data_IF_276358319573
#
_entry.id   IF_276358319573
#
_cell.length_a   1.000
_cell.length_b   1.000
_cell.length_c   1.000
_cell.angle_alpha   90.00
_cell.angle_beta   90.00
_cell.angle_gamma   90.00
#
_symmetry.space_group_name_H-M   'P 1'
#
loop_
_entity.id
_entity.type
_entity.pdbx_description
1 polymer ?
#
# COMPACT_ATOMS: atom_id res chain seq x y z
N UNK A 1 25.34 -4.59 -3.67
CA UNK A 1 24.41 -4.38 -4.40
C UNK A 1 22.83 -4.57 -3.13
N UNK A 2 22.01 -4.04 -3.76
CA UNK A 2 20.55 -3.69 -2.42
C UNK A 2 19.61 -5.26 -2.38
N UNK A 3 19.89 -5.40 -1.58
CA UNK A 3 18.53 -6.77 -1.49
C UNK A 3 16.83 -6.16 -0.72
N UNK A 4 16.00 -7.15 -1.82
CA UNK A 4 15.08 -6.90 -1.34
C UNK A 4 14.27 -7.95 -0.78
N UNK A 5 13.56 -7.37 0.49
CA UNK A 5 13.21 -8.09 1.61
C UNK A 5 11.30 -8.10 1.60
N UNK A 6 10.57 -9.59 1.50
CA UNK A 6 9.61 -9.42 1.29
C UNK A 6 9.00 -9.79 2.21
N UNK A 7 8.12 -9.13 2.99
CA UNK A 7 7.38 -9.85 4.77
C UNK A 7 6.11 -9.65 4.61
N UNK A 8 4.94 -10.16 5.28
CA UNK A 8 4.19 -9.76 5.64
C UNK A 8 3.62 -9.28 7.31
N UNK A 9 2.57 -8.17 7.35
CA UNK A 9 2.60 -7.69 8.09
C UNK A 9 0.82 -7.79 8.23
N UNK A 10 0.33 -7.88 10.04
CA UNK A 10 -0.86 -7.63 10.23
C UNK A 10 -0.99 -6.81 10.85
N UNK A 11 -2.18 -6.09 10.62
CA UNK A 11 -3.20 -5.03 10.59
C UNK A 11 -3.64 -5.51 11.69
N UNK A 12 -4.27 -4.21 12.15
CA UNK A 12 -5.25 -4.46 13.56
C UNK A 12 -6.44 -5.28 13.06
N UNK A 13 -6.78 -5.23 12.15
CA UNK A 13 -8.54 -5.39 12.09
C UNK A 13 -8.56 -7.60 11.52
N UNK A 14 -6.98 -7.70 11.62
CA UNK A 14 -6.84 -9.30 11.46
C UNK A 14 -6.16 -9.39 10.30
N UNK A 15 -6.34 -8.70 9.31
CA UNK A 15 -6.03 -8.34 8.16
C UNK A 15 -4.29 -8.56 7.79
N UNK A 16 -3.69 -8.87 6.66
CA UNK A 16 -2.31 -8.91 6.10
C UNK A 16 -2.45 -8.10 4.77
N UNK A 17 -1.04 -7.52 5.37
CA UNK A 17 -0.93 -6.60 3.89
C UNK A 17 0.91 -6.94 3.51
N UNK A 18 0.88 -7.33 2.14
CA UNK A 18 2.42 -8.01 1.57
C UNK A 18 3.03 -6.33 1.45
N UNK A 19 4.48 -6.62 2.18
CA UNK A 19 5.14 -5.53 2.08
C UNK A 19 6.51 -6.05 1.60
N UNK A 20 7.25 -4.87 1.20
CA UNK A 20 8.86 -4.93 0.69
C UNK A 20 9.88 -3.75 1.30
N UNK A 21 11.13 -4.72 1.51
CA UNK A 21 11.66 -3.03 1.73
C UNK A 21 13.32 -3.16 0.77
N UNK A 22 13.01 -1.93 0.46
CA UNK A 22 14.15 -1.96 -0.40
C UNK A 22 14.62 -0.65 -0.55
N UNK A 23 16.20 -0.13 -0.35
CA UNK A 23 17.24 0.98 0.00
C UNK A 23 16.30 1.66 1.11
N UNK A 24 15.93 1.02 1.95
CA UNK A 24 15.56 1.85 3.32
C UNK A 24 14.35 2.08 3.29
N UNK A 25 13.60 1.89 2.28
CA UNK A 25 12.01 2.54 2.20
C UNK A 25 11.26 1.13 2.27
N UNK A 26 10.08 1.27 2.94
CA UNK A 26 9.07 0.71 2.92
C UNK A 26 8.26 0.69 1.85
N UNK A 27 7.36 -0.39 1.18
CA UNK A 27 6.59 -0.31 0.11
C UNK A 27 5.64 -1.75 0.53
N UNK A 28 4.23 -0.93 -0.24
CA UNK A 28 3.15 -1.35 0.35
C UNK A 28 2.69 -2.19 -1.01
N UNK A 29 2.04 -3.52 -1.01
CA UNK A 29 1.32 -4.27 -2.24
C UNK A 29 0.20 -3.29 -2.54
N UNK A 30 -0.22 -2.85 -3.21
CA UNK A 30 -1.19 -1.78 -3.43
C UNK A 30 -2.94 -2.78 -3.83
N UNK A 31 -2.84 -3.95 -4.23
CA UNK A 31 -4.00 -4.39 -3.77
C UNK A 31 -4.25 -4.86 -2.47
N UNK A 32 -3.08 -5.42 -2.03
CA UNK A 32 -3.26 -5.25 -0.43
C UNK A 32 -4.23 -4.05 0.30
N UNK A 33 -3.78 -3.04 -0.10
CA UNK A 33 -3.89 -1.98 -0.06
C UNK A 33 -5.37 -1.60 -0.27
N UNK A 34 -5.62 -2.00 -1.32
CA UNK A 34 -7.13 -1.67 -2.01
C UNK A 34 -8.30 -2.57 -1.16
N UNK A 35 -7.52 -3.85 -0.91
CA UNK A 35 -8.46 -4.45 -0.07
C UNK A 35 -8.76 -4.27 1.31
N UNK A 36 -7.94 -3.33 1.59
CA UNK A 36 -8.10 -2.88 3.31
C UNK A 36 -9.74 -1.83 2.80
N UNK A 37 -8.91 -0.49 1.84
CA UNK A 37 -9.61 0.22 1.43
C UNK A 37 -10.88 0.09 0.65
N UNK A 38 -11.26 -0.58 0.00
CA UNK A 38 -12.97 -0.73 -1.16
C UNK A 38 -12.85 -1.99 -0.99
N UNK A 39 -14.69 -2.15 -1.04
CA UNK A 39 -15.30 -2.81 -0.87
C UNK A 39 -15.49 -3.93 -2.64
N UNK A 40 -15.60 -3.00 -3.14
CA UNK A 40 -14.98 -3.32 -4.92
C UNK A 40 -13.97 -2.56 -5.10
N UNK A 41 -13.17 -2.61 -6.37
CA UNK A 41 -12.38 -1.55 -7.12
C UNK A 41 -11.65 -2.26 -8.12
N UNK A 42 -11.20 -1.85 -9.04
CA UNK A 42 -9.93 -2.14 -10.38
C UNK A 42 -8.82 -1.52 -9.82
N UNK A 43 -7.46 -3.00 -9.77
CA UNK A 43 -6.41 -2.26 -9.64
C UNK A 43 -5.46 -1.45 -10.00
N UNK A 44 -5.83 -1.55 -11.90
CA UNK A 44 -5.21 -0.68 -12.54
C UNK A 44 -5.75 0.23 -12.68
N UNK A 45 -7.46 0.90 -12.65
CA UNK A 45 -7.90 2.24 -12.59
C UNK A 45 -7.16 3.03 -11.07
N UNK A 46 -7.13 2.21 -10.21
CA UNK A 46 -6.58 2.81 -9.20
C UNK A 46 -5.38 2.99 -9.15
N UNK A 47 -4.28 2.63 -9.74
CA UNK A 47 -2.79 2.74 -10.20
C UNK A 47 -2.49 3.66 -11.55
N UNK A 48 -3.77 3.88 -12.02
CA UNK A 48 -3.52 4.86 -13.24
C UNK A 48 -3.94 6.55 -12.84
N UNK A 49 -4.44 6.29 -11.70
CA UNK A 49 -4.91 7.72 -11.31
C UNK A 49 -3.45 8.82 -10.95
N UNK A 50 -3.64 9.70 -11.51
CA UNK A 50 -2.77 10.82 -11.32
C UNK A 50 -1.58 10.89 -10.08
N UNK A 51 -3.05 10.96 -8.86
CA UNK A 51 -2.47 10.67 -7.61
C UNK A 51 -1.19 9.48 -7.51
N UNK A 52 -2.44 8.45 -7.56
CA UNK A 52 -1.16 7.33 -7.28
C UNK A 52 0.16 6.91 -8.14
N UNK A 53 0.07 7.74 -9.35
CA UNK A 53 0.94 7.31 -10.16
C UNK A 53 2.70 8.19 -9.85
N UNK A 54 2.63 8.71 -8.81
CA UNK A 54 3.96 9.59 -7.93
C UNK A 54 4.71 8.54 -7.17
N UNK A 55 3.32 7.88 -6.70
CA UNK A 55 3.80 7.07 -5.39
C UNK A 55 3.93 5.71 -5.82
N UNK A 56 4.21 5.13 -7.24
CA UNK A 56 4.12 3.78 -7.71
C UNK A 56 5.08 3.33 -7.99
N UNK A 57 4.98 2.28 -7.86
CA UNK A 57 6.74 1.00 -8.15
C UNK A 57 6.59 -0.11 -8.65
N UNK A 58 7.00 -0.72 -9.50
CA UNK A 58 6.16 -1.90 -10.16
C UNK A 58 8.08 -2.77 -9.80
N UNK A 59 7.26 -3.90 -9.12
CA UNK A 59 8.22 -5.18 -8.84
C UNK A 59 7.90 -6.76 -8.79
N UNK A 60 8.22 -7.30 -9.38
CA UNK A 60 7.96 -8.70 -9.48
C UNK A 60 6.22 -8.82 -10.01
N UNK A 61 5.91 -7.96 -10.98
CA UNK A 61 4.62 -8.30 -11.80
C UNK A 61 3.54 -7.45 -11.07
N UNK A 62 3.94 -6.75 -9.66
CA UNK A 62 3.18 -6.11 -8.58
C UNK A 62 2.86 -4.90 -8.61
N UNK A 63 2.02 -3.98 -8.10
CA UNK A 63 2.19 -2.63 -7.98
C UNK A 63 2.47 -2.56 -6.36
N UNK A 64 3.55 -1.79 -5.84
CA UNK A 64 3.75 -1.37 -4.68
C UNK A 64 4.01 -0.01 -4.90
N UNK A 65 3.25 0.48 -3.28
CA UNK A 65 3.48 2.10 -2.84
C UNK A 65 4.03 2.30 -1.67
N UNK A 66 4.16 3.49 -1.35
CA UNK A 66 4.72 3.93 -0.22
C UNK A 66 3.91 4.39 1.12
N UNK A 67 4.19 4.58 2.48
CA UNK A 67 2.95 4.85 2.97
C UNK A 67 2.64 6.33 2.26
N UNK A 68 2.93 7.27 1.64
CA UNK A 68 2.66 8.68 1.09
C UNK A 68 1.82 8.14 0.41
N UNK A 69 1.53 7.43 -0.43
CA UNK A 69 0.79 6.65 -1.80
C UNK A 69 -0.53 6.45 -1.01
N UNK A 70 -0.19 5.95 0.22
CA UNK A 70 -1.21 5.24 1.26
C UNK A 70 -2.44 6.04 2.15
N UNK A 71 -1.43 7.34 2.29
CA UNK A 71 -2.09 8.78 3.09
C UNK A 71 -2.78 9.32 1.75
N UNK A 72 -2.65 9.41 0.31
CA UNK A 72 -3.14 9.92 -0.64
C UNK A 72 -4.57 9.40 -0.80
N UNK A 73 -4.71 8.32 -0.89
CA UNK A 73 -5.60 7.26 -0.82
C UNK A 73 -6.89 7.56 0.03
N UNK A 74 -6.01 7.41 1.63
CA UNK A 74 -7.22 7.45 2.70
C UNK A 74 -7.66 9.04 2.82
N UNK A 75 -7.27 9.84 2.09
CA UNK A 75 -7.34 11.38 2.61
C UNK A 75 -8.11 11.41 1.12
N UNK A 76 -8.19 11.16 -0.05
CA UNK A 76 -8.33 11.90 -1.00
C UNK A 76 -10.16 10.76 -1.77
N UNK A 77 -10.04 9.34 -1.46
CA UNK A 77 -10.98 8.55 -1.64
C UNK A 77 -11.65 8.08 -0.23
N UNK A 78 -12.92 8.28 -0.47
CA UNK A 78 -14.13 6.85 0.90
C UNK A 78 -13.36 6.34 1.12
N UNK A 79 -12.07 6.41 1.99
CA UNK A 79 -11.04 4.45 2.03
C UNK A 79 -11.99 4.20 3.59
N UNK A 80 -12.49 2.97 3.71
CA UNK A 80 -12.69 2.48 4.86
C UNK A 80 -11.74 1.85 5.33
N UNK A 81 -10.55 1.99 5.39
CA UNK A 81 -9.21 1.73 6.14
C UNK A 81 -9.59 2.73 7.58
N UNK A 82 -9.59 2.16 8.63
CA UNK A 82 -9.45 2.91 10.04
C UNK A 82 -8.20 3.41 10.06
N UNK A 83 -7.96 4.70 11.23
CA UNK A 83 -6.59 5.17 11.33
C UNK A 83 -5.63 4.63 11.84
N UNK A 84 -6.17 3.38 12.66
CA UNK A 84 -5.14 2.49 13.76
C UNK A 84 -4.10 1.78 12.71
N UNK A 85 -5.09 1.33 11.56
CA UNK A 85 -4.24 0.58 10.37
C UNK A 85 -3.23 1.54 9.56
N UNK A 86 -3.61 3.08 8.84
CA UNK A 86 -2.71 3.53 8.78
C UNK A 86 -1.12 3.99 9.89
N UNK A 87 -1.73 4.23 11.12
CA UNK A 87 -0.62 4.42 11.87
C UNK A 87 0.05 2.87 12.52
N UNK A 88 -0.23 1.80 12.12
CA UNK A 88 0.56 0.54 12.18
C UNK A 88 1.17 0.71 10.63
N UNK A 89 0.89 0.69 9.83
CA UNK A 89 1.46 0.74 8.57
C UNK A 89 2.77 2.18 8.74
N UNK A 90 2.21 3.35 9.03
CA UNK A 90 3.10 4.30 9.29
C UNK A 90 4.44 3.88 9.74
N UNK A 91 4.42 3.14 11.15
CA UNK A 91 5.15 2.47 12.00
C UNK A 91 6.74 1.51 11.58
N UNK A 92 6.28 1.28 9.85
CA UNK A 92 7.16 0.01 9.50
C UNK A 92 8.46 0.54 8.78
#
# INVERSE_FOLDING_TARGET
MEKINVFDVQVPDGRQTRCMSYNKVTYFDLDDICKLCFDSYDLHDVADTKVMSEFLHREGGRYWTTIDGVRQLYRRIECKMCFEVIEKLKGL
#
